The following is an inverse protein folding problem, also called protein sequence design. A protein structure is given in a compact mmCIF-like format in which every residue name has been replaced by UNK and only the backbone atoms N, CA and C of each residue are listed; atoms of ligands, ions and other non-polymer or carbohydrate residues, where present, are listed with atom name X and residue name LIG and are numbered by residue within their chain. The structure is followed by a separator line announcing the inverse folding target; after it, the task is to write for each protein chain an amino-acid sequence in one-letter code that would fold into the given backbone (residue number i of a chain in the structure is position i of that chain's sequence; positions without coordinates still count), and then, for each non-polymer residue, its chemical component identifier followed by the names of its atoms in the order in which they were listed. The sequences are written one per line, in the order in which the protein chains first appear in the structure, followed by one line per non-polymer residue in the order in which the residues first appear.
data_IF_857693669674
#
_entry.id   IF_857693669674
#
_cell.length_a   1.000
_cell.length_b   1.000
_cell.length_c   1.000
_cell.angle_alpha   90.00
_cell.angle_beta   90.00
_cell.angle_gamma   90.00
#
_symmetry.space_group_name_H-M   'P 1'
#
loop_
_entity.id
_entity.type
_entity.pdbx_description
1 polymer ?
#
# COMPACT_ATOMS: atom_id res chain seq x y z
N UNK A 1 -37.59 13.95 -18.66
CA UNK A 1 -38.04 13.12 -17.89
C UNK A 1 -37.20 11.72 -17.68
N UNK A 2 -36.65 11.04 -16.86
CA UNK A 2 -35.41 10.06 -16.19
C UNK A 2 -36.22 8.98 -16.69
N UNK A 3 -35.55 8.15 -17.57
CA UNK A 3 -36.12 6.28 -17.61
C UNK A 3 -35.57 6.01 -16.11
N UNK A 4 -36.61 5.54 -15.46
CA UNK A 4 -36.83 4.70 -14.51
C UNK A 4 -37.02 3.47 -15.21
N UNK A 5 -35.45 2.97 -14.82
CA UNK A 5 -35.19 1.46 -15.52
C UNK A 5 -36.03 0.68 -14.24
N UNK A 6 -36.89 -0.45 -14.70
CA UNK A 6 -37.87 -1.10 -13.31
C UNK A 6 -37.05 -2.28 -12.25
N UNK A 7 -35.79 -2.31 -12.75
CA UNK A 7 -34.91 -2.63 -11.49
C UNK A 7 -33.79 -2.43 -11.25
N UNK A 8 -33.87 -0.87 -11.66
CA UNK A 8 -32.47 0.08 -11.41
C UNK A 8 -32.12 0.12 -9.45
N UNK A 9 -33.09 0.28 -8.78
CA UNK A 9 -32.81 0.16 -7.48
C UNK A 9 -32.42 -1.17 -6.67
N UNK A 10 -33.32 -2.67 -7.25
CA UNK A 10 -31.98 -3.62 -6.90
C UNK A 10 -31.13 -4.16 -7.47
N UNK A 11 -31.09 -3.85 -8.64
CA UNK A 11 -29.63 -4.31 -9.71
C UNK A 11 -28.55 -3.29 -9.29
N UNK A 12 -28.63 -2.31 -8.69
CA UNK A 12 -27.46 -1.18 -7.97
C UNK A 12 -27.18 -1.94 -6.94
N UNK A 13 -28.37 -1.94 -5.39
CA UNK A 13 -27.93 -2.82 -4.33
C UNK A 13 -27.26 -4.24 -4.32
N UNK A 14 -27.91 -5.18 -5.37
CA UNK A 14 -27.41 -6.14 -6.01
C UNK A 14 -25.38 -6.06 -6.24
N UNK A 15 -25.44 -5.51 -7.55
CA UNK A 15 -23.90 -4.93 -7.86
C UNK A 15 -22.90 -4.48 -7.03
N UNK A 16 -23.53 -3.66 -5.93
CA UNK A 16 -22.65 -3.09 -5.01
C UNK A 16 -22.32 -4.31 -4.09
N UNK A 17 -23.29 -4.78 -3.38
CA UNK A 17 -23.07 -5.77 -2.69
C UNK A 17 -22.21 -7.07 -3.04
N UNK A 18 -22.02 -7.31 -4.02
CA UNK A 18 -21.50 -8.30 -4.96
C UNK A 18 -19.63 -7.73 -5.42
N UNK A 19 -19.74 -6.54 -4.82
CA UNK A 19 -18.09 -5.57 -4.75
C UNK A 19 -17.80 -5.56 -3.30
N UNK A 20 -18.49 -5.69 -2.76
CA UNK A 20 -18.25 -5.57 -1.07
C UNK A 20 -17.71 -6.98 -0.43
N UNK A 21 -16.41 -6.79 -0.09
CA UNK A 21 -15.84 -8.08 0.06
C UNK A 21 -16.02 -8.50 1.63
N UNK A 22 -16.27 -7.66 2.64
CA UNK A 22 -16.71 -7.71 3.87
C UNK A 22 -17.82 -6.52 4.39
N UNK A 23 -19.18 -7.18 4.79
CA UNK A 23 -20.08 -6.18 5.21
C UNK A 23 -20.04 -5.29 6.41
N UNK A 24 -19.43 -5.87 7.09
CA UNK A 24 -18.98 -5.19 8.30
C UNK A 24 -17.92 -3.92 8.07
N UNK A 25 -17.72 -3.97 7.13
CA UNK A 25 -16.40 -2.48 6.62
C UNK A 25 -17.32 -1.09 6.35
N UNK A 26 -18.75 -1.67 6.48
CA UNK A 26 -19.98 -0.72 6.17
C UNK A 26 -20.08 0.04 7.41
N UNK A 27 -19.82 -0.78 8.71
CA UNK A 27 -20.55 0.00 9.60
C UNK A 27 -19.28 0.82 10.87
N UNK A 28 -18.12 0.43 9.96
CA UNK A 28 -16.86 1.66 10.86
C UNK A 28 -15.81 0.84 10.56
N UNK A 29 -14.36 1.60 10.22
CA UNK A 29 -13.42 1.30 10.62
C UNK A 29 -12.46 0.07 11.48
N UNK A 30 -11.90 -1.29 10.54
CA UNK A 30 -11.43 -1.98 11.42
C UNK A 30 -10.52 -1.75 12.29
N UNK A 31 -10.60 -2.56 13.36
CA UNK A 31 -8.74 -1.96 14.29
C UNK A 31 -7.85 -2.94 13.77
N UNK A 32 -7.36 -1.98 13.34
CA UNK A 32 -5.96 -2.61 12.49
C UNK A 32 -4.61 -2.31 13.47
N UNK A 33 -3.65 -3.39 13.63
CA UNK A 33 -2.47 -2.92 14.22
C UNK A 33 -1.55 -2.03 13.51
N UNK A 34 -1.03 -1.79 14.32
CA UNK A 34 -0.09 -0.41 14.28
C UNK A 34 1.34 -0.74 13.22
N UNK A 35 1.71 0.11 12.47
CA UNK A 35 2.56 -0.08 12.00
C UNK A 35 3.74 -0.04 12.25
N UNK A 36 4.29 -1.16 12.04
CA UNK A 36 5.90 -1.60 12.03
C UNK A 36 6.86 -0.51 11.58
N UNK A 37 7.28 0.83 12.36
CA UNK A 37 7.91 2.22 12.30
C UNK A 37 9.69 1.69 12.26
N UNK A 38 10.31 0.55 12.99
CA UNK A 38 11.80 0.20 13.05
C UNK A 38 12.84 0.65 11.87
N UNK A 39 12.31 0.43 10.61
CA UNK A 39 13.24 0.23 9.33
C UNK A 39 12.97 2.06 9.07
N UNK A 40 11.65 2.80 8.97
CA UNK A 40 11.31 4.28 8.93
C UNK A 40 12.39 4.90 9.82
N UNK A 41 12.52 4.55 11.40
CA UNK A 41 13.50 5.22 12.34
C UNK A 41 14.46 5.14 12.28
N UNK A 42 15.07 3.97 11.89
CA UNK A 42 17.00 3.51 11.17
C UNK A 42 16.85 4.72 10.16
N UNK A 43 15.83 5.00 8.93
CA UNK A 43 16.18 5.55 7.38
C UNK A 43 15.88 7.18 8.44
N UNK A 44 15.21 7.65 8.85
CA UNK A 44 15.09 9.26 9.21
C UNK A 44 16.25 9.59 9.77
N UNK A 45 17.06 8.29 11.16
CA UNK A 45 18.07 8.95 11.76
C UNK A 45 19.28 9.37 11.13
N UNK A 46 19.53 8.50 9.77
CA UNK A 46 20.58 8.55 8.78
C UNK A 46 20.42 9.46 8.17
N UNK A 47 19.27 10.30 7.49
CA UNK A 47 18.52 11.42 6.86
C UNK A 47 19.12 12.74 8.27
N UNK A 48 18.68 12.48 8.94
CA UNK A 48 18.62 14.26 10.37
C UNK A 48 20.34 14.28 10.51
N UNK A 49 21.00 13.08 10.37
CA UNK A 49 22.16 13.15 10.42
C UNK A 49 22.76 13.35 9.29
N UNK A 50 21.99 13.07 8.02
CA UNK A 50 23.27 13.45 6.88
C UNK A 50 23.79 12.07 6.57
N UNK A 51 23.99 11.16 7.17
CA UNK A 51 24.46 9.99 6.53
C UNK A 51 23.92 9.50 5.49
N UNK A 52 24.49 8.65 4.72
CA UNK A 52 23.80 7.95 3.48
C UNK A 52 22.88 6.85 4.43
N UNK A 53 21.96 6.73 3.30
CA UNK A 53 20.55 6.09 3.66
C UNK A 53 20.58 4.99 2.29
N UNK A 54 22.10 4.81 1.74
CA UNK A 54 21.62 3.05 0.81
C UNK A 54 22.64 2.32 1.70
N UNK A 55 22.27 1.32 1.08
CA UNK A 55 23.11 0.00 2.03
C UNK A 55 24.76 0.20 1.57
N UNK A 56 25.23 0.00 3.07
CA UNK A 56 27.21 -0.28 2.39
C UNK A 56 27.12 -1.31 1.09
N UNK A 57 27.79 -1.18 0.06
CA UNK A 57 28.50 -2.23 -0.64
C UNK A 57 29.70 -2.82 -0.11
N UNK A 58 29.89 -4.32 -0.28
CA UNK A 58 31.10 -5.00 0.01
C UNK A 58 31.89 -4.91 -1.23
N UNK A 59 33.39 -4.82 -1.50
CA UNK A 59 33.86 -5.06 -2.45
C UNK A 59 33.73 -6.14 -3.67
N UNK A 60 33.26 -7.45 -3.21
CA UNK A 60 32.80 -8.43 -3.66
C UNK A 60 31.68 -8.19 -4.47
N UNK A 61 30.64 -7.46 -3.75
CA UNK A 61 29.60 -7.12 -4.67
C UNK A 61 29.59 -6.55 -6.04
N UNK A 62 30.89 -6.49 -6.51
CA UNK A 62 31.20 -5.32 -7.80
C UNK A 62 31.92 -6.49 -8.81
N UNK A 63 31.13 -6.60 -9.87
CA UNK A 63 31.77 -7.33 -11.17
C UNK A 63 32.53 -6.60 -11.65
N UNK A 64 34.15 -6.74 -11.73
CA UNK A 64 35.00 -6.49 -12.86
C UNK A 64 34.34 -6.29 -14.13
N UNK A 65 34.39 -5.65 -15.50
CA UNK A 65 34.61 -6.01 -17.04
C UNK A 65 35.91 -5.60 -16.83
N UNK A 66 36.44 -6.08 -17.46
CA UNK A 66 37.83 -6.31 -17.98
C UNK A 66 37.55 -6.26 -19.75
N UNK A 67 38.06 -5.02 -20.18
CA UNK A 67 37.71 -4.36 -21.31
C UNK A 67 38.99 -5.09 -22.29
N UNK A 68 38.35 -5.48 -23.87
CA UNK A 68 39.46 -5.75 -24.72
C UNK A 68 40.07 -4.28 -25.49
#
# INVERSE_FOLDING_TARGET
AGLNYANFGCANQRNFAAMVSNPADLLGPRTETPAASEKRDVQWQKHTKGESTISKKHEDERVRVEGN
#
